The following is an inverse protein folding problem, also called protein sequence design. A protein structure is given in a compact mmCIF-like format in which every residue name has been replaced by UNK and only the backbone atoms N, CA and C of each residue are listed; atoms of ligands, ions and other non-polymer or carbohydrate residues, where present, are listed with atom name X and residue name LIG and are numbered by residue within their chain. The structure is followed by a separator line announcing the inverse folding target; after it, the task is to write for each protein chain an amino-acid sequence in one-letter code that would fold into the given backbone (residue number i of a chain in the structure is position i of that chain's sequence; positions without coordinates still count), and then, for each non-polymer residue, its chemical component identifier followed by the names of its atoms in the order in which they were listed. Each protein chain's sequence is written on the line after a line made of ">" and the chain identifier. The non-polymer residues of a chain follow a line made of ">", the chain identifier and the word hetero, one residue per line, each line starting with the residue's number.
data_IF_597758337225
#
_entry.id   IF_597758337225
#
_cell.length_a   1.000
_cell.length_b   1.000
_cell.length_c   1.000
_cell.angle_alpha   90.00
_cell.angle_beta   90.00
_cell.angle_gamma   90.00
#
_symmetry.space_group_name_H-M   'P 1'
#
loop_
_entity.id
_entity.type
_entity.pdbx_description
1 polymer ?
#
# COMPACT_ATOMS: atom_id res chain seq x y z
N UNK A 1 56.90 2.66 -35.95
CA UNK A 1 56.09 2.87 -34.65
C UNK A 1 54.71 2.87 -34.53
N UNK A 2 54.08 1.35 -33.59
CA UNK A 2 52.73 1.37 -33.48
C UNK A 2 52.02 2.20 -32.81
N UNK A 3 51.09 3.01 -32.82
CA UNK A 3 50.54 4.20 -31.67
C UNK A 3 49.48 3.27 -31.28
N UNK A 4 49.66 2.74 -29.91
CA UNK A 4 48.26 2.37 -28.86
C UNK A 4 47.64 2.88 -28.19
N UNK A 5 46.10 2.77 -28.84
CA UNK A 5 45.23 3.19 -28.40
C UNK A 5 44.97 3.10 -26.86
N UNK A 6 45.35 3.42 -25.73
CA UNK A 6 44.73 3.01 -24.70
C UNK A 6 43.16 3.30 -25.00
N UNK A 7 42.31 2.93 -24.83
CA UNK A 7 40.66 2.50 -24.44
C UNK A 7 41.07 2.79 -22.68
N UNK A 8 40.77 3.79 -21.69
CA UNK A 8 40.41 3.93 -20.58
C UNK A 8 39.14 3.49 -20.60
N UNK A 9 39.17 1.83 -19.68
CA UNK A 9 38.15 1.35 -19.15
C UNK A 9 37.89 2.16 -18.23
N UNK A 10 36.94 3.58 -18.29
CA UNK A 10 36.62 3.75 -16.79
C UNK A 10 35.56 3.10 -15.86
N UNK A 11 35.64 2.27 -14.62
CA UNK A 11 35.28 1.69 -14.45
C UNK A 11 34.54 2.46 -13.55
N UNK A 12 32.95 2.72 -13.42
CA UNK A 12 31.95 3.26 -12.91
C UNK A 12 32.28 2.72 -11.45
N UNK A 13 32.71 2.94 -10.40
CA UNK A 13 31.79 2.52 -9.27
C UNK A 13 30.37 2.76 -8.65
N UNK A 14 29.93 1.96 -8.91
CA UNK A 14 28.53 2.30 -8.25
C UNK A 14 28.39 2.12 -6.79
N UNK A 15 27.83 3.78 -6.92
CA UNK A 15 27.51 4.24 -5.59
C UNK A 15 26.58 3.45 -4.99
N UNK A 16 26.77 2.80 -4.00
CA UNK A 16 25.35 2.23 -3.08
C UNK A 16 24.57 3.48 -2.81
N UNK A 17 23.51 3.31 -3.19
CA UNK A 17 22.49 4.36 -3.03
C UNK A 17 22.17 4.41 -1.56
N UNK A 18 22.10 5.91 -1.14
CA UNK A 18 21.70 6.42 -0.31
C UNK A 18 20.04 6.12 0.14
N UNK A 19 19.87 6.00 1.61
CA UNK A 19 18.39 5.13 1.81
C UNK A 19 18.28 5.96 3.39
N UNK A 20 16.96 6.05 3.77
CA UNK A 20 16.35 6.21 4.96
C UNK A 20 14.95 5.13 5.38
N UNK A 21 15.69 4.16 6.38
CA UNK A 21 14.70 3.33 6.82
C UNK A 21 14.11 3.24 8.25
N UNK A 22 13.19 3.34 7.95
CA UNK A 22 11.72 3.38 8.86
C UNK A 22 11.71 2.14 9.51
N UNK A 23 11.87 1.44 11.01
CA UNK A 23 11.34 0.38 11.63
C UNK A 23 9.98 0.30 12.31
N UNK A 24 9.59 -0.91 11.89
CA UNK A 24 8.06 -1.21 12.83
C UNK A 24 7.98 -0.15 14.19
N UNK A 25 8.84 0.07 14.94
CA UNK A 25 9.10 1.03 16.11
C UNK A 25 9.13 2.51 15.92
N UNK A 26 9.04 2.55 14.73
CA UNK A 26 8.51 4.28 14.45
C UNK A 26 10.34 5.09 14.16
N UNK A 27 11.66 4.02 14.76
CA UNK A 27 12.82 4.66 15.15
C UNK A 27 13.20 4.90 13.07
N UNK A 28 14.24 5.77 12.66
CA UNK A 28 14.34 6.07 11.55
C UNK A 28 15.78 6.11 11.77
N UNK A 29 16.58 5.28 10.38
CA UNK A 29 18.27 5.14 10.65
C UNK A 29 18.59 5.52 9.18
N UNK A 30 19.60 5.89 8.66
CA UNK A 30 19.88 6.83 7.58
C UNK A 30 21.69 6.42 7.25
N UNK A 31 21.95 5.91 5.78
CA UNK A 31 22.81 5.55 5.50
C UNK A 31 23.16 4.51 3.68
N UNK A 32 24.17 4.49 3.65
CA UNK A 32 24.24 3.31 2.06
C UNK A 32 23.81 2.11 2.05
N UNK A 33 22.85 1.80 1.15
CA UNK A 33 22.77 0.50 1.28
C UNK A 33 23.75 -0.30 0.93
N UNK A 34 24.04 -1.66 1.07
CA UNK A 34 25.56 -2.35 0.84
C UNK A 34 24.90 -3.27 -0.16
N UNK A 35 23.68 -4.14 0.80
CA UNK A 35 23.03 -5.41 0.19
C UNK A 35 21.56 -5.46 0.18
N UNK A 36 20.24 -6.26 0.06
CA UNK A 36 19.50 -6.44 0.13
C UNK A 36 19.21 -8.09 -0.02
N UNK A 37 18.92 -8.55 0.99
CA UNK A 37 18.18 -10.14 0.88
C UNK A 37 17.11 -9.84 1.70
N UNK A 38 16.42 -11.46 1.71
CA UNK A 38 14.76 -12.11 2.47
C UNK A 38 14.89 -11.46 3.70
N UNK A 39 15.78 -11.33 3.94
CA UNK A 39 15.88 -11.18 5.71
C UNK A 39 16.58 -10.07 6.44
N UNK A 40 17.39 -9.50 5.84
CA UNK A 40 18.17 -8.65 6.33
C UNK A 40 18.46 -7.43 5.19
N UNK A 41 18.56 -6.05 5.16
CA UNK A 41 19.37 -4.77 4.83
C UNK A 41 20.43 -4.49 5.38
N UNK A 42 21.75 -4.20 4.90
CA UNK A 42 22.61 -4.10 5.49
C UNK A 42 23.25 -2.52 5.03
N UNK A 43 22.85 -2.16 5.89
CA UNK A 43 23.03 -0.36 5.56
C UNK A 43 24.58 0.34 6.12
N UNK A 44 25.38 0.92 5.70
CA UNK A 44 25.95 1.70 6.08
C UNK A 44 26.21 3.59 6.21
N UNK A 45 26.29 3.18 7.95
CA UNK A 45 26.37 4.81 8.19
C UNK A 45 27.88 5.39 8.78
N UNK A 46 28.22 6.24 7.47
CA UNK A 46 29.83 6.71 8.02
C UNK A 46 30.56 5.66 7.86
N UNK A 47 31.37 5.24 9.15
CA UNK A 47 32.16 3.86 9.39
C UNK A 47 31.85 2.98 9.85
N UNK A 48 30.42 2.78 10.15
CA UNK A 48 29.67 1.42 10.41
C UNK A 48 29.08 0.86 10.16
N UNK A 49 28.97 -0.59 9.38
CA UNK A 49 28.15 -1.58 8.98
C UNK A 49 26.93 -1.75 9.68
N UNK A 50 25.45 -1.73 9.53
CA UNK A 50 24.65 -2.37 10.63
C UNK A 50 23.50 -3.20 9.79
N UNK A 51 23.69 -4.27 10.27
CA UNK A 51 22.83 -5.18 9.59
C UNK A 51 21.06 -5.04 10.53
N UNK A 52 20.28 -4.49 9.67
CA UNK A 52 18.53 -4.65 9.77
C UNK A 52 17.65 -5.63 9.33
N UNK A 53 17.49 -5.87 10.27
CA UNK A 53 16.42 -6.89 9.85
C UNK A 53 15.24 -6.61 9.08
N UNK A 54 14.62 -7.40 7.94
CA UNK A 54 13.78 -6.52 7.27
C UNK A 54 12.63 -7.02 8.29
N UNK A 55 12.29 -8.20 8.90
CA UNK A 55 10.91 -8.13 9.92
C UNK A 55 11.03 -6.80 10.91
N UNK A 56 11.63 -5.90 10.61
CA UNK A 56 11.80 -4.96 11.61
C UNK A 56 11.76 -3.82 11.37
N UNK A 57 11.61 -3.96 9.27
CA UNK A 57 11.36 -2.92 8.57
C UNK A 57 10.51 -2.53 8.25
N UNK A 58 9.81 -1.36 8.44
CA UNK A 58 8.33 -0.69 7.71
C UNK A 58 8.71 -0.09 6.34
N UNK A 59 9.30 0.77 6.15
CA UNK A 59 10.08 1.21 5.11
C UNK A 59 11.12 1.73 4.62
N UNK A 60 11.64 1.41 3.36
CA UNK A 60 13.09 1.91 2.79
C UNK A 60 13.05 3.22 1.91
N UNK A 61 13.18 4.46 1.84
CA UNK A 61 13.02 5.49 1.08
C UNK A 61 14.37 5.56 0.59
N UNK A 62 14.29 6.03 -0.67
CA UNK A 62 15.75 6.80 -1.40
C UNK A 62 15.66 7.89 -1.41
N UNK A 63 15.60 8.63 -0.65
CA UNK A 63 15.63 9.88 -0.78
C UNK A 63 16.56 11.07 -2.07
N UNK A 64 17.52 10.52 -2.98
CA UNK A 64 17.83 10.78 -3.41
C UNK A 64 17.60 10.47 -5.24
N UNK A 65 16.61 9.59 -4.71
CA UNK A 65 16.42 9.22 -6.18
C UNK A 65 14.79 10.13 -6.64
N UNK A 66 15.25 10.95 -7.28
CA UNK A 66 14.63 11.95 -7.65
C UNK A 66 13.09 11.58 -9.12
N UNK A 67 11.91 11.90 -9.03
CA UNK A 67 10.57 11.23 -10.01
C UNK A 67 11.20 11.61 -11.17
N UNK A 68 10.78 10.86 -11.82
CA UNK A 68 11.38 10.90 -13.14
C UNK A 68 10.02 10.50 -14.26
N UNK A 69 9.55 11.89 -15.10
CA UNK A 69 8.06 11.99 -15.58
C UNK A 69 8.76 11.32 -17.01
N UNK A 70 8.28 10.33 -17.15
CA UNK A 70 8.59 10.14 -18.78
C UNK A 70 8.04 11.38 -20.20
N UNK A 71 8.77 11.18 -21.03
CA UNK A 71 7.78 12.36 -21.87
C UNK A 71 6.64 12.01 -22.61
N UNK A 72 6.44 10.62 -22.77
CA UNK A 72 6.08 10.08 -23.52
C UNK A 72 4.76 9.56 -22.60
N UNK A 73 3.13 9.66 -23.14
CA UNK A 73 2.24 9.16 -22.37
C UNK A 73 2.22 8.26 -22.10
N UNK A 74 2.29 7.28 -20.71
CA UNK A 74 2.74 5.65 -21.30
C UNK A 74 1.99 5.05 -21.21
N UNK A 75 2.12 3.63 -21.60
CA UNK A 75 0.61 2.70 -21.72
C UNK A 75 0.98 2.12 -20.02
N UNK A 76 -0.28 2.08 -19.27
CA UNK A 76 -0.43 1.54 -18.04
C UNK A 76 -1.13 0.42 -18.19
N UNK A 77 0.19 -0.55 -17.15
CA UNK A 77 -0.66 -1.64 -17.27
C UNK A 77 -0.94 -2.42 -15.59
N UNK A 78 -1.93 -2.99 -15.38
CA UNK A 78 -2.55 -3.10 -13.99
C UNK A 78 -2.31 -4.49 -13.98
N UNK A 79 -1.78 -5.49 -13.04
CA UNK A 79 -1.85 -6.83 -12.65
C UNK A 79 -3.19 -7.22 -11.68
N UNK A 80 -3.64 -8.27 -11.64
CA UNK A 80 -4.44 -8.53 -10.79
C UNK A 80 -4.29 -8.78 -8.99
N UNK A 81 -2.81 -8.55 -8.65
CA UNK A 81 -2.22 -8.50 -7.66
C UNK A 81 -2.40 -6.93 -7.31
N UNK A 82 -2.77 -6.04 -7.60
CA UNK A 82 -3.03 -4.59 -7.63
C UNK A 82 -1.75 -4.16 -7.93
N UNK A 83 -0.67 -4.78 -8.44
CA UNK A 83 0.78 -3.95 -9.14
C UNK A 83 0.02 -3.00 -10.12
N UNK A 84 0.71 -1.65 -10.76
CA UNK A 84 0.14 -1.09 -11.73
C UNK A 84 1.41 -0.02 -12.19
N UNK A 85 1.98 -0.28 -13.65
CA UNK A 85 3.35 0.35 -13.64
C UNK A 85 3.25 1.13 -15.26
N UNK A 86 4.11 2.16 -15.49
CA UNK A 86 3.84 2.77 -17.09
C UNK A 86 4.68 1.92 -18.24
N UNK A 87 4.45 1.55 -19.20
CA UNK A 87 5.27 0.69 -20.37
C UNK A 87 5.22 1.73 -21.89
N UNK A 88 6.30 1.33 -22.39
CA UNK A 88 6.49 1.94 -23.86
C UNK A 88 5.95 0.83 -24.91
N UNK A 89 6.33 -0.21 -24.79
CA UNK A 89 5.96 -1.16 -25.45
C UNK A 89 5.02 -2.83 -24.96
N UNK A 90 4.44 -3.11 -25.92
CA UNK A 90 3.48 -4.32 -25.57
C UNK A 90 3.64 -5.35 -26.54
N UNK A 91 3.39 -6.55 -25.68
CA UNK A 91 3.46 -7.56 -27.47
C UNK A 91 2.03 -8.39 -26.59
N UNK A 92 1.03 -9.07 -26.64
CA UNK A 92 0.44 -9.95 -25.66
C UNK A 92 -0.12 -11.22 -26.68
N UNK A 93 0.15 -12.89 -26.31
CA UNK A 93 -0.68 -13.70 -27.12
C UNK A 93 -1.74 -14.44 -25.50
N UNK A 94 -2.10 -15.48 -26.02
CA UNK A 94 -3.30 -16.34 -25.53
C UNK A 94 -2.34 -16.97 -23.58
N UNK A 95 -1.24 -17.00 -23.61
CA UNK A 95 -0.26 -17.31 -22.57
C UNK A 95 0.25 -16.53 -21.90
N UNK A 96 0.66 -14.71 -22.42
CA UNK A 96 1.71 -14.29 -21.63
C UNK A 96 1.72 -12.66 -22.63
N UNK A 97 2.45 -12.00 -21.57
CA UNK A 97 2.60 -10.63 -22.09
C UNK A 97 3.81 -9.85 -21.73
N UNK A 98 4.41 -9.64 -22.54
CA UNK A 98 5.48 -8.96 -23.03
C UNK A 98 5.41 -7.55 -23.03
N UNK A 99 6.35 -6.78 -21.89
CA UNK A 99 6.22 -5.46 -21.62
C UNK A 99 7.87 -5.13 -21.87
N UNK A 100 8.18 -3.34 -22.05
CA UNK A 100 9.13 -3.06 -21.48
C UNK A 100 8.79 -1.71 -21.21
N UNK A 101 9.41 -1.53 -20.03
CA UNK A 101 9.34 0.20 -18.98
C UNK A 101 10.46 0.35 -19.19
N UNK A 102 10.75 1.95 -18.88
CA UNK A 102 12.01 2.75 -19.13
C UNK A 102 12.56 2.25 -17.66
N UNK A 103 11.47 2.33 -16.42
CA UNK A 103 12.34 1.89 -15.33
C UNK A 103 11.85 -0.14 -15.01
N UNK A 104 10.78 -0.27 -15.69
CA UNK A 104 10.72 -1.84 -15.35
C UNK A 104 11.55 -2.99 -16.31
N UNK A 105 12.51 -2.55 -17.33
CA UNK A 105 13.27 -2.72 -18.62
C UNK A 105 12.40 -4.19 -19.01
N UNK A 106 12.40 -5.08 -19.70
CA UNK A 106 11.64 -5.74 -20.18
C UNK A 106 11.11 -7.10 -18.91
N UNK A 107 10.05 -7.62 -19.23
CA UNK A 107 9.02 -8.12 -18.45
C UNK A 107 8.32 -9.01 -19.29
N UNK A 108 8.04 -10.74 -18.92
CA UNK A 108 7.49 -11.24 -19.47
C UNK A 108 6.44 -11.96 -18.48
N UNK A 109 4.93 -11.18 -18.50
CA UNK A 109 3.88 -11.95 -17.46
C UNK A 109 2.96 -12.46 -18.07
N UNK A 110 2.73 -13.77 -17.23
CA UNK A 110 1.28 -14.79 -17.73
C UNK A 110 0.20 -13.88 -17.81
N UNK A 111 -0.40 -13.88 -19.00
CA UNK A 111 -1.33 -13.37 -19.05
C UNK A 111 -2.90 -13.07 -18.34
N UNK A 112 -2.90 -14.23 -17.28
CA UNK A 112 -4.00 -14.38 -16.42
C UNK A 112 -3.84 -13.27 -15.42
N UNK A 113 -2.59 -12.90 -15.03
CA UNK A 113 -2.02 -12.42 -14.15
C UNK A 113 -2.61 -10.47 -14.45
N UNK A 114 -2.86 -10.36 -15.81
CA UNK A 114 -2.81 -9.01 -16.62
C UNK A 114 -4.69 -8.62 -16.45
N UNK A 115 -4.76 -7.64 -15.38
CA UNK A 115 -5.96 -7.05 -15.36
C UNK A 115 -6.88 -6.38 -16.18
N UNK A 116 -5.63 -5.27 -16.42
CA UNK A 116 -5.98 -4.70 -17.64
C UNK A 116 -4.78 -3.62 -18.29
N UNK A 117 -5.04 -3.12 -19.51
CA UNK A 117 -3.84 -2.37 -20.19
C UNK A 117 -5.20 -0.93 -20.98
N UNK A 118 -4.04 0.34 -19.88
CA UNK A 118 -4.38 1.69 -20.46
C UNK A 118 -3.62 1.91 -21.76
N UNK A 119 -4.33 2.42 -22.77
CA UNK A 119 -3.56 3.25 -23.48
C UNK A 119 -3.81 4.56 -23.66
N UNK A 120 -5.03 5.14 -23.30
CA UNK A 120 -4.74 6.99 -23.23
C UNK A 120 -4.78 7.13 -21.92
N UNK A 121 -4.43 8.52 -21.84
CA UNK A 121 -4.51 9.50 -20.46
C UNK A 121 -5.36 9.56 -19.74
N UNK A 122 -5.47 9.41 -18.51
CA UNK A 122 -6.30 9.24 -17.94
C UNK A 122 -6.37 10.71 -17.46
N UNK A 123 -7.32 11.36 -18.19
CA UNK A 123 -7.68 12.66 -16.84
C UNK A 123 -9.10 12.60 -15.97
N UNK A 124 -9.28 13.95 -15.08
CA UNK A 124 -10.04 13.92 -13.72
C UNK A 124 -11.46 13.94 -14.64
N UNK A 125 -11.78 14.11 -15.68
CA UNK A 125 -13.50 13.51 -15.89
C UNK A 125 -13.75 12.23 -16.31
N UNK A 126 -12.41 11.43 -16.80
CA UNK A 126 -13.22 9.94 -17.02
C UNK A 126 -12.54 9.13 -16.12
N UNK A 127 -11.50 9.38 -14.88
CA UNK A 127 -11.03 8.74 -13.97
C UNK A 127 -12.04 8.04 -13.49
N UNK A 128 -13.25 8.50 -12.91
CA UNK A 128 -14.02 7.88 -11.94
C UNK A 128 -14.92 6.99 -12.86
N UNK A 129 -15.22 7.01 -14.09
CA UNK A 129 -15.81 6.02 -14.74
C UNK A 129 -14.56 4.85 -15.05
N UNK A 130 -13.37 5.31 -15.28
CA UNK A 130 -12.82 4.02 -15.59
C UNK A 130 -12.54 3.33 -14.63
N UNK A 131 -12.56 3.90 -13.17
CA UNK A 131 -12.79 3.45 -12.17
C UNK A 131 -13.77 2.26 -11.42
N UNK A 132 -15.14 2.74 -12.06
CA UNK A 132 -15.96 2.14 -12.09
C UNK A 132 -16.09 0.53 -13.11
N UNK A 133 -15.22 1.02 -13.89
CA UNK A 133 -15.36 -0.48 -14.86
C UNK A 133 -14.20 -1.15 -14.73
N UNK A 134 -13.21 -0.75 -14.43
CA UNK A 134 -11.98 -1.87 -13.33
C UNK A 134 -12.54 -2.69 -11.98
N UNK A 135 -13.47 -1.88 -11.77
CA UNK A 135 -14.26 -2.69 -10.19
C UNK A 135 -15.67 -3.37 -10.94
N UNK A 136 -15.85 -3.64 -12.02
CA UNK A 136 -17.24 -3.77 -12.05
C UNK A 136 -17.23 -5.82 -12.05
N UNK A 137 -18.05 -6.18 -12.16
CA UNK A 137 -18.12 -7.50 -12.02
C UNK A 137 -18.36 -7.77 -13.56
N UNK A 138 -17.31 -8.48 -14.14
CA UNK A 138 -17.68 -8.05 -15.64
C UNK A 138 -17.28 -9.80 -15.82
N UNK A 139 -18.41 -10.71 -16.49
CA UNK A 139 -17.94 -12.19 -17.11
C UNK A 139 -17.62 -12.23 -18.56
N UNK A 140 -17.23 -11.10 -19.06
CA UNK A 140 -16.42 -11.09 -20.29
C UNK A 140 -15.22 -9.57 -19.99
N UNK A 141 -14.41 -9.84 -20.91
CA UNK A 141 -13.74 -9.01 -21.36
C UNK A 141 -14.19 -8.09 -21.67
N UNK A 142 -13.36 -6.52 -21.55
CA UNK A 142 -14.53 -5.20 -22.17
C UNK A 142 -13.05 -4.24 -22.69
N UNK A 143 -13.34 -4.30 -24.09
CA UNK A 143 -12.67 -3.37 -24.86
C UNK A 143 -13.43 -2.01 -24.98
N UNK A 144 -12.16 -1.07 -24.09
CA UNK A 144 -13.02 0.11 -23.65
C UNK A 144 -12.86 1.34 -24.95
N UNK A 145 -13.23 2.15 -25.47
CA UNK A 145 -13.40 3.55 -26.37
C UNK A 145 -12.93 4.55 -25.61
N UNK A 146 -12.93 5.80 -25.96
CA UNK A 146 -13.05 6.96 -24.86
C UNK A 146 -13.86 7.71 -26.56
N UNK A 147 -14.60 8.20 -26.48
CA UNK A 147 -15.57 8.94 -27.30
C UNK A 147 -15.89 10.83 -26.48
N UNK A 148 -15.34 11.95 -26.72
CA UNK A 148 -15.30 12.81 -26.37
C UNK A 148 -14.39 13.09 -24.79
N UNK A 149 -15.44 12.93 -23.82
CA UNK A 149 -15.38 12.77 -22.41
C UNK A 149 -15.79 11.73 -21.61
N UNK A 150 -16.39 10.45 -22.60
CA UNK A 150 -17.10 9.58 -22.12
C UNK A 150 -16.24 8.26 -22.69
N UNK A 151 -16.43 7.28 -21.58
CA UNK A 151 -15.90 5.68 -21.76
C UNK A 151 -16.83 5.39 -22.19
N UNK A 152 -16.87 4.47 -23.13
CA UNK A 152 -17.72 3.25 -23.14
C UNK A 152 -17.22 1.81 -23.79
N UNK A 153 -17.71 0.73 -24.01
CA UNK A 153 -17.34 -0.54 -23.69
C UNK A 153 -17.91 -1.53 -25.04
N UNK A 154 -17.18 -2.77 -25.39
CA UNK A 154 -17.95 -3.69 -25.69
C UNK A 154 -17.64 -4.96 -25.35
N UNK A 155 -18.02 -5.55 -24.83
CA UNK A 155 -18.03 -7.21 -24.09
C UNK A 155 -17.88 -7.95 -25.17
N UNK A 156 -16.65 -8.84 -24.92
CA UNK A 156 -15.93 -9.41 -25.67
C UNK A 156 -15.02 -10.92 -24.97
N UNK A 157 -13.90 -11.28 -25.67
CA UNK A 157 -12.97 -11.48 -25.79
C UNK A 157 -11.66 -11.40 -26.22
N UNK A 158 -10.77 -11.03 -25.43
CA UNK A 158 -9.41 -10.08 -26.13
C UNK A 158 -8.32 -11.43 -26.24
N UNK A 159 -7.83 -11.19 -27.51
CA UNK A 159 -6.99 -11.84 -27.83
C UNK A 159 -5.42 -11.72 -27.86
N UNK A 160 -5.02 -11.59 -29.15
CA UNK A 160 -3.50 -10.75 -29.35
C UNK A 160 -3.19 -9.59 -29.35
N UNK A 161 -2.35 -9.20 -28.69
CA UNK A 161 -2.11 -7.15 -28.79
C UNK A 161 -0.55 -7.12 -29.31
N UNK A 162 -1.03 -6.33 -30.49
CA UNK A 162 0.37 -5.95 -31.20
C UNK A 162 1.16 -4.14 -31.13
N UNK A 163 1.75 -3.76 -31.92
CA UNK A 163 1.81 -2.53 -31.14
C UNK A 163 1.11 -1.63 -32.01
N UNK A 164 -0.22 -1.91 -32.88
CA UNK A 164 -0.94 -1.37 -33.68
C UNK A 164 -2.74 -1.71 -34.06
N UNK A 165 -2.91 -3.58 -33.48
CA UNK A 165 -3.86 -4.06 -33.36
C UNK A 165 -4.00 -4.23 -32.29
N UNK A 166 -5.34 -4.66 -31.49
CA UNK A 166 -6.08 -5.77 -30.91
C UNK A 166 -6.82 -6.93 -31.93
N UNK A 167 -6.96 -7.96 -31.18
CA UNK A 167 -7.79 -9.23 -32.10
C UNK A 167 -8.68 -8.63 -30.79
N UNK A 168 -9.81 -9.04 -31.33
CA UNK A 168 -11.09 -9.42 -30.38
C UNK A 168 -12.37 -9.72 -30.85
N UNK A 169 -12.93 -10.69 -30.11
CA UNK A 169 -14.37 -11.52 -30.60
C UNK A 169 -15.02 -10.96 -29.80
N UNK A 170 -16.42 -11.24 -30.31
CA UNK A 170 -17.60 -10.83 -30.32
C UNK A 170 -18.22 -11.73 -30.49
N UNK A 171 -18.66 -12.84 -29.75
CA UNK A 171 -19.52 -13.96 -30.45
C UNK A 171 -18.36 -15.30 -31.21
N UNK A 172 -18.67 -15.29 -32.28
CA UNK A 172 -17.81 -16.20 -33.11
C UNK A 172 -16.92 -15.07 -34.16
N UNK A 173 -17.42 -14.04 -34.52
CA UNK A 173 -16.68 -13.00 -35.12
C UNK A 173 -15.37 -12.80 -34.73
N UNK A 174 -14.69 -12.50 -34.93
CA UNK A 174 -13.00 -12.03 -34.88
C UNK A 174 -13.30 -10.68 -35.86
N UNK A 175 -12.82 -9.79 -34.96
CA UNK A 175 -12.45 -8.35 -35.49
C UNK A 175 -10.85 -7.63 -34.92
N UNK A 176 -10.30 -7.20 -35.93
CA UNK A 176 -9.04 -6.40 -35.89
C UNK A 176 -9.35 -5.37 -35.59
N UNK A 177 -9.08 -4.82 -34.33
CA UNK A 177 -9.51 -3.37 -33.97
C UNK A 177 -8.34 -2.62 -33.80
N UNK A 178 -7.77 -1.35 -34.58
CA UNK A 178 -6.97 -0.30 -34.66
C UNK A 178 -6.14 0.10 -33.39
N UNK A 179 -5.47 0.00 -32.58
CA UNK A 179 -5.32 0.08 -31.40
C UNK A 179 -5.21 1.53 -30.85
N UNK A 180 -5.02 2.55 -31.54
CA UNK A 180 -5.23 3.90 -31.59
C UNK A 180 -6.66 4.41 -31.48
N UNK A 181 -7.90 3.64 -31.28
CA UNK A 181 -9.04 3.45 -31.45
C UNK A 181 -9.49 3.24 -29.72
N UNK A 182 -8.71 2.65 -29.35
CA UNK A 182 -8.99 1.98 -27.93
C UNK A 182 -8.57 2.36 -26.62
N UNK A 183 -9.40 3.01 -25.75
CA UNK A 183 -8.85 4.07 -24.61
C UNK A 183 -7.74 2.72 -23.78
N UNK A 184 -8.82 0.97 -23.31
CA UNK A 184 -7.50 0.29 -22.91
C UNK A 184 -8.84 -1.08 -22.80
N UNK A 185 -8.59 -1.95 -21.76
CA UNK A 185 -8.71 -3.29 -22.23
C UNK A 185 -8.82 -3.62 -20.69
N UNK A 186 -10.03 -4.53 -20.14
CA UNK A 186 -10.01 -4.68 -19.18
C UNK A 186 -10.33 -6.43 -19.26
N UNK A 187 -9.39 -7.24 -18.88
CA UNK A 187 -9.60 -8.29 -18.90
C UNK A 187 -10.70 -9.08 -17.50
N UNK A 188 -11.46 -9.87 -17.63
CA UNK A 188 -12.53 -10.77 -16.76
C UNK A 188 -11.16 -11.87 -16.19
N UNK A 189 -11.05 -11.65 -15.32
CA UNK A 189 -9.84 -11.94 -14.29
C UNK A 189 -10.55 -12.48 -12.92
N UNK A 190 -10.57 -13.57 -12.13
CA UNK A 190 -10.90 -13.42 -10.44
C UNK A 190 -10.17 -12.80 -10.10
N UNK A 191 -10.29 -11.88 -8.88
CA UNK A 191 -9.20 -11.42 -8.08
C UNK A 191 -8.57 -12.00 -7.90
N UNK A 192 -7.39 -11.99 -7.48
CA UNK A 192 -5.97 -12.68 -7.78
C UNK A 192 -5.93 -13.66 -5.72
N UNK A 193 -5.50 -14.79 -5.83
CA UNK A 193 -5.71 -15.60 -4.70
C UNK A 193 -4.80 -14.87 -3.51
N UNK A 194 -5.59 -15.23 -2.33
CA UNK A 194 -5.18 -14.05 -1.39
C UNK A 194 -3.36 -14.33 -0.77
N UNK A 195 -3.05 -13.38 -0.30
CA UNK A 195 -1.46 -13.45 -0.03
C UNK A 195 -0.99 -11.79 0.22
N UNK A 196 -0.60 -11.33 1.55
CA UNK A 196 0.10 -10.09 1.24
C UNK A 196 1.47 -9.91 0.77
N UNK A 197 1.60 -9.11 -0.45
CA UNK A 197 3.04 -8.79 -0.99
C UNK A 197 3.81 -8.93 0.15
N UNK A 198 5.16 -9.66 0.28
CA UNK A 198 6.71 -9.36 1.29
C UNK A 198 6.97 -7.92 0.61
N UNK A 199 6.86 -7.31 -0.37
CA UNK A 199 7.26 -5.75 -0.62
C UNK A 199 6.51 -5.14 -1.62
N UNK A 200 5.77 -4.05 -1.69
CA UNK A 200 5.52 -3.00 -2.84
C UNK A 200 6.55 -2.41 -3.15
N UNK A 201 6.89 -2.42 -4.09
CA UNK A 201 7.71 -1.76 -4.83
C UNK A 201 7.61 -0.31 -5.32
N UNK A 202 7.45 0.77 -5.08
CA UNK A 202 7.39 1.73 -5.51
C UNK A 202 8.54 2.42 -6.40
N UNK A 203 8.18 2.97 -7.50
CA UNK A 203 9.23 3.52 -8.70
C UNK A 203 8.83 4.85 -8.60
N UNK A 204 9.76 5.35 -9.06
CA UNK A 204 10.00 7.06 -9.64
C UNK A 204 9.71 7.61 -10.67
N UNK A 205 8.17 6.54 -11.53
CA UNK A 205 7.59 6.85 -12.26
C UNK A 205 6.00 6.67 -11.89
N UNK A 206 6.01 6.63 -10.20
CA UNK A 206 4.73 6.55 -9.95
C UNK A 206 4.06 4.95 -10.16
N UNK A 207 4.93 3.72 -10.98
CA UNK A 207 4.72 2.89 -10.86
C UNK A 207 4.32 2.21 -9.65
N UNK A 208 3.97 0.95 -9.20
CA UNK A 208 3.93 0.15 -8.40
C UNK A 208 3.92 -1.34 -8.48
N UNK A 209 4.53 -2.04 -8.26
CA UNK A 209 4.75 -3.60 -8.32
C UNK A 209 4.98 -4.42 -7.20
N UNK A 210 4.24 -5.32 -6.78
CA UNK A 210 4.39 -6.16 -5.33
C UNK A 210 5.06 -7.31 -6.02
N UNK A 211 5.63 -7.80 -4.63
CA UNK A 211 7.12 -8.60 -4.85
C UNK A 211 6.84 -9.91 -3.86
N UNK A 212 7.00 -11.08 -4.14
CA UNK A 212 7.08 -11.86 -2.88
C UNK A 212 8.37 -12.25 -2.66
N UNK A 213 9.53 -11.98 -3.29
CA UNK A 213 10.89 -11.00 -2.87
C UNK A 213 11.40 -9.84 -3.52
N UNK A 214 12.89 -9.58 -2.94
CA UNK A 214 13.96 -8.31 -3.48
C UNK A 214 15.07 -8.80 -2.92
N UNK A 215 15.73 -8.67 -3.78
CA UNK A 215 17.56 -8.80 -3.29
C UNK A 215 18.10 -7.33 -3.91
N UNK A 216 19.45 -7.14 -3.38
CA UNK A 216 20.04 -6.26 -3.63
C UNK A 216 21.31 -6.34 -3.94
N UNK A 217 22.30 -6.56 -4.78
CA UNK A 217 23.92 -6.84 -4.84
C UNK A 217 24.67 -5.53 -5.35
N UNK A 218 24.71 -4.91 -4.70
CA UNK A 218 25.37 -3.73 -4.86
C UNK A 218 25.29 -2.83 -6.47
N UNK A 219 24.86 -3.88 -6.97
CA UNK A 219 24.40 -2.90 -8.67
C UNK A 219 23.27 -2.79 -8.80
N UNK A 220 22.27 -3.45 -8.91
CA UNK A 220 21.01 -3.76 -9.13
C UNK A 220 19.82 -4.43 -8.39
N UNK A 221 18.83 -4.35 -8.19
CA UNK A 221 17.29 -4.67 -7.56
C UNK A 221 17.02 -6.05 -8.33
N UNK A 222 16.65 -7.35 -8.01
CA UNK A 222 16.40 -8.48 -8.55
C UNK A 222 14.97 -8.59 -7.83
N UNK A 223 13.75 -8.69 -8.33
CA UNK A 223 12.39 -8.81 -7.47
C UNK A 223 11.73 -9.77 -8.33
N UNK A 224 11.23 -10.69 -7.10
CA UNK A 224 10.28 -11.70 -7.81
C UNK A 224 9.00 -11.05 -7.78
N UNK A 225 8.27 -10.81 -8.64
CA UNK A 225 6.84 -10.39 -8.42
C UNK A 225 6.05 -11.47 -8.39
N UNK A 226 4.96 -11.07 -7.51
CA UNK A 226 3.79 -11.91 -6.94
C UNK A 226 2.99 -12.63 -8.09
N UNK A 227 3.24 -12.39 -8.97
CA UNK A 227 2.59 -12.36 -10.81
C UNK A 227 3.63 -13.58 -11.04
N UNK A 228 5.03 -14.03 -10.67
CA UNK A 228 5.76 -15.20 -10.53
C UNK A 228 6.90 -14.64 -11.54
N UNK A 229 6.85 -13.57 -12.09
CA UNK A 229 7.72 -12.98 -13.37
C UNK A 229 9.18 -11.90 -12.41
N UNK A 230 10.11 -12.06 -13.38
CA UNK A 230 11.43 -11.92 -12.47
C UNK A 230 11.58 -10.69 -13.11
N UNK A 231 11.66 -9.00 -12.35
CA UNK A 231 11.97 -8.17 -12.74
C UNK A 231 13.88 -7.60 -12.05
N UNK A 232 14.07 -6.82 -13.06
CA UNK A 232 15.70 -5.93 -12.80
C UNK A 232 15.12 -4.74 -12.51
N UNK A 233 15.48 -3.89 -11.81
CA UNK A 233 15.59 -2.79 -11.42
C UNK A 233 16.88 -1.99 -11.06
N UNK A 234 17.04 -1.04 -12.28
CA UNK A 234 18.34 -0.11 -11.96
C UNK A 234 18.36 0.89 -10.52
N UNK A 235 19.33 1.13 -9.42
CA UNK A 235 18.83 1.80 -8.50
C UNK A 235 18.06 3.19 -8.43
N UNK A 236 18.15 3.64 -9.51
CA UNK A 236 17.48 5.34 -9.37
C UNK A 236 16.35 5.28 -9.83
N UNK A 237 15.58 3.91 -10.37
CA UNK A 237 14.51 3.59 -10.75
C UNK A 237 13.42 3.45 -9.65
N UNK A 238 13.75 3.13 -8.51
CA UNK A 238 13.17 2.61 -6.88
C UNK A 238 13.20 4.10 -6.16
N UNK A 239 11.97 4.57 -5.85
CA UNK A 239 11.65 5.50 -5.05
C UNK A 239 11.30 4.90 -3.53
N UNK A 240 10.79 4.05 -3.10
CA UNK A 240 10.91 3.26 -1.61
C UNK A 240 10.37 1.74 -2.08
N UNK A 241 10.61 0.81 -1.07
CA UNK A 241 10.26 0.14 -0.86
C UNK A 241 9.55 -0.32 0.76
N UNK A 242 8.13 -0.62 0.43
CA UNK A 242 7.53 -0.95 1.68
C UNK A 242 6.89 -2.70 2.00
N UNK A 243 7.85 -2.43 3.19
CA UNK A 243 7.64 -4.00 3.91
C UNK A 243 6.83 -4.14 5.23
N UNK A 244 5.50 -3.55 4.80
CA UNK A 244 4.46 -3.13 6.23
C UNK A 244 3.92 -4.20 6.01
N UNK A 245 3.36 -4.38 4.71
CA UNK A 245 2.62 -5.34 4.06
C UNK A 245 2.39 -6.67 4.73
N UNK A 246 1.37 -7.23 5.31
CA UNK A 246 1.81 -8.44 6.31
C UNK A 246 2.24 -8.77 7.74
N UNK A 247 3.03 -7.40 7.72
CA UNK A 247 3.59 -6.93 9.13
C UNK A 247 2.64 -6.46 10.02
N UNK A 248 2.28 -5.35 9.20
CA UNK A 248 1.13 -4.49 10.76
C UNK A 248 -0.55 -4.92 9.85
N UNK A 249 -1.13 -4.66 11.25
CA UNK A 249 -2.86 -4.54 10.71
C UNK A 249 -3.35 -3.74 11.42
N UNK A 250 -4.23 -2.44 10.68
CA UNK A 250 -4.68 -1.58 11.73
C UNK A 250 -5.89 -2.51 12.02
N UNK A 251 -5.99 -1.38 12.96
CA UNK A 251 -7.31 -1.99 14.08
C UNK A 251 -8.87 -1.23 13.47
N UNK A 252 -8.64 -0.71 12.72
CA UNK A 252 -9.61 -0.43 11.83
C UNK A 252 -9.93 -1.38 10.58
N UNK A 253 -9.26 -2.05 10.58
CA UNK A 253 -9.40 -3.25 9.72
C UNK A 253 -9.92 -4.25 9.83
N UNK A 254 -10.26 -4.59 11.10
CA UNK A 254 -10.51 -5.49 12.11
C UNK A 254 -11.91 -5.29 12.34
N UNK A 255 -12.45 -6.39 12.30
CA UNK A 255 -14.13 -6.48 13.10
C UNK A 255 -13.77 -7.22 14.23
N UNK A 256 -14.40 -5.85 15.22
CA UNK A 256 -14.53 -6.77 17.07
C UNK A 256 -15.24 -8.01 17.05
N UNK A 257 -15.05 -8.83 17.22
CA UNK A 257 -15.68 -9.90 17.51
C UNK A 257 -16.19 -10.25 18.67
N UNK A 258 -16.58 -8.59 19.59
CA UNK A 258 -17.94 -8.23 20.67
C UNK A 258 -18.15 -7.17 20.55
N UNK A 259 -19.04 -6.42 20.79
CA UNK A 259 -19.06 -4.76 20.87
C UNK A 259 -20.08 -4.92 21.52
N UNK A 260 -19.94 -3.90 22.90
CA UNK A 260 -20.73 -3.77 23.65
C UNK A 260 -20.74 -2.42 23.84
N UNK A 261 -22.44 -1.26 23.58
CA UNK A 261 -22.45 -0.10 24.22
C UNK A 261 -23.91 -0.16 25.32
N UNK A 262 -22.77 0.92 26.36
CA UNK A 262 -23.78 1.32 27.36
C UNK A 262 -23.87 3.00 27.06
N UNK A 263 -25.31 3.39 27.02
CA UNK A 263 -25.53 5.03 26.22
C UNK A 263 -25.97 4.95 27.82
N UNK A 264 -25.81 6.44 28.40
CA UNK A 264 -25.99 7.07 29.27
C UNK A 264 -26.82 7.72 29.39
N UNK A 265 -27.73 8.12 28.36
CA UNK A 265 -28.55 8.54 27.76
C UNK A 265 -29.63 7.50 26.66
N UNK A 266 -30.97 7.58 25.73
CA UNK A 266 -31.33 7.22 24.75
C UNK A 266 -30.38 6.71 22.95
N UNK A 267 -29.66 7.43 23.72
CA UNK A 267 -28.39 7.81 22.14
C UNK A 267 -26.91 6.79 22.12
N UNK A 268 -27.39 5.29 21.27
CA UNK A 268 -26.25 4.76 21.02
C UNK A 268 -25.23 5.60 20.01
N UNK A 269 -23.91 5.33 20.26
CA UNK A 269 -22.97 6.40 19.68
C UNK A 269 -21.91 5.13 19.39
N UNK A 270 -22.32 4.53 17.89
CA UNK A 270 -21.32 3.56 17.69
C UNK A 270 -19.82 4.23 16.99
N UNK A 271 -19.16 3.17 17.61
CA UNK A 271 -17.70 3.55 17.06
C UNK A 271 -17.68 4.18 15.54
N UNK A 272 -16.23 4.63 15.14
CA UNK A 272 -16.39 4.83 13.51
C UNK A 272 -14.84 4.27 12.86
N UNK A 273 -14.61 3.49 12.14
CA UNK A 273 -13.75 3.47 11.34
C UNK A 273 -12.78 4.63 10.69
N UNK A 274 -11.59 5.20 10.82
CA UNK A 274 -10.74 6.05 9.43
C UNK A 274 -11.86 7.16 10.08
N UNK A 275 -12.57 7.67 10.47
CA UNK A 275 -13.34 9.20 10.24
C UNK A 275 -13.80 9.63 12.02
N UNK A 276 -13.46 10.51 12.22
CA UNK A 276 -14.22 10.97 13.20
C UNK A 276 -16.18 11.04 12.87
N UNK A 277 -16.62 11.34 14.06
CA UNK A 277 -18.46 11.54 14.09
C UNK A 277 -18.94 12.19 13.08
N UNK A 278 -18.64 13.55 12.68
CA UNK A 278 -19.52 13.93 11.32
C UNK A 278 -18.87 14.22 10.08
N UNK A 279 -17.71 12.87 10.12
CA UNK A 279 -17.07 12.98 9.15
C UNK A 279 -15.68 13.59 8.51
N UNK A 280 -14.53 13.12 7.80
CA UNK A 280 -13.06 13.50 8.04
C UNK A 280 -12.17 13.22 8.89
N UNK A 281 -11.08 13.04 8.25
CA UNK A 281 -9.88 12.53 9.12
C UNK A 281 -10.04 12.44 11.13
N UNK A 282 -9.36 11.63 11.93
CA UNK A 282 -9.29 12.06 13.14
C UNK A 282 -8.47 12.94 13.63
N UNK A 283 -8.41 13.65 14.30
CA UNK A 283 -7.72 14.82 14.84
C UNK A 283 -7.61 14.94 16.48
N UNK A 284 -5.89 14.76 16.54
CA UNK A 284 -5.61 14.49 17.99
C UNK A 284 -4.42 15.43 18.05
N UNK A 285 -4.39 16.80 18.87
CA UNK A 285 -3.39 17.31 19.60
C UNK A 285 -2.94 18.38 18.32
N UNK A 286 -4.08 18.77 17.56
CA UNK A 286 -3.93 19.71 16.05
C UNK A 286 -3.25 18.94 14.98
N UNK A 287 -3.59 17.65 14.55
CA UNK A 287 -2.50 16.80 13.56
C UNK A 287 -3.67 15.85 13.52
N UNK A 288 -3.94 15.56 11.75
CA UNK A 288 -4.95 14.83 10.86
C UNK A 288 -4.28 13.45 10.96
N UNK A 289 -5.39 12.27 11.44
CA UNK A 289 -4.82 10.94 10.76
C UNK A 289 -6.07 10.56 10.28
N UNK A 290 -5.32 9.69 8.97
CA UNK A 290 -6.00 8.79 8.10
C UNK A 290 -6.92 7.69 8.85
N UNK A 291 -6.00 6.66 9.54
CA UNK A 291 -6.36 5.46 10.06
C UNK A 291 -6.34 5.87 11.39
N UNK A 292 -7.47 4.66 11.98
CA UNK A 292 -8.09 4.84 13.34
C UNK A 292 -9.05 4.04 13.66
N UNK A 293 -9.21 4.78 15.11
CA UNK A 293 -10.74 4.21 15.03
C UNK A 293 -11.50 5.70 16.13
N UNK A 294 -12.77 6.31 15.61
CA UNK A 294 -13.26 7.50 17.17
C UNK A 294 -14.50 6.34 17.91
N UNK A 295 -14.06 6.41 19.07
CA UNK A 295 -14.87 5.81 20.30
C UNK A 295 -15.40 6.69 21.22
N UNK A 296 -17.08 6.67 21.45
CA UNK A 296 -17.73 7.29 22.60
C UNK A 296 -17.59 6.30 23.38
N UNK A 297 -18.06 6.96 24.76
CA UNK A 297 -18.12 6.30 25.81
C UNK A 297 -19.52 5.82 26.19
N UNK A 298 -19.98 4.99 26.80
CA UNK A 298 -19.08 3.69 27.17
C UNK A 298 -18.93 2.85 25.86
N UNK A 299 -17.74 2.42 25.51
CA UNK A 299 -17.90 1.23 24.45
C UNK A 299 -16.78 0.40 25.02
N UNK A 300 -17.15 -1.14 24.85
CA UNK A 300 -16.21 -2.02 25.09
C UNK A 300 -16.22 -2.83 23.47
N UNK A 301 -14.55 -2.73 22.80
CA UNK A 301 -14.24 -3.35 21.39
C UNK A 301 -13.39 -4.37 22.04
N UNK A 302 -14.04 -5.54 21.36
CA UNK A 302 -12.94 -6.77 21.61
C UNK A 302 -12.98 -8.03 20.24
N UNK A 303 -11.16 -7.61 20.22
CA UNK A 303 -11.17 -8.43 18.96
C UNK A 303 -9.96 -10.01 19.27
N UNK A 304 -10.35 -10.30 18.23
CA UNK A 304 -9.26 -12.13 18.27
C UNK A 304 -8.10 -11.77 17.36
N UNK A 305 -7.29 -11.89 18.39
CA UNK A 305 -5.82 -11.51 17.61
C UNK A 305 -4.86 -12.58 17.14
N UNK A 306 -5.21 -13.99 18.18
CA UNK A 306 -5.25 -15.64 17.38
C UNK A 306 -3.58 -15.87 17.71
N UNK A 307 -2.78 -14.91 18.47
CA UNK A 307 -1.59 -14.59 19.17
C UNK A 307 -0.50 -14.43 17.89
N UNK A 308 -0.78 -14.11 16.83
CA UNK A 308 0.23 -13.16 15.66
C UNK A 308 1.13 -12.39 15.67
N UNK A 309 1.07 -11.35 17.25
CA UNK A 309 0.94 -9.78 17.02
C UNK A 309 2.01 -9.65 18.28
N UNK A 310 3.22 -9.18 18.22
CA UNK A 310 4.11 -8.76 19.13
C UNK A 310 3.63 -7.23 19.56
N UNK A 311 2.94 -6.46 19.06
CA UNK A 311 2.82 -5.44 19.66
C UNK A 311 1.58 -4.56 19.15
N UNK A 312 0.26 -3.85 19.65
CA UNK A 312 0.30 -3.02 19.55
C UNK A 312 0.16 -1.48 19.70
N UNK A 313 0.41 -0.45 18.64
CA UNK A 313 0.44 0.74 18.74
C UNK A 313 -0.40 1.74 18.16
N UNK A 314 -0.82 3.09 19.01
CA UNK A 314 -1.82 4.13 18.49
C UNK A 314 -1.28 5.38 19.08
N UNK A 315 -1.80 6.41 18.49
CA UNK A 315 -1.88 7.70 19.33
C UNK A 315 -3.10 8.08 19.82
N UNK A 316 -3.39 8.22 20.91
CA UNK A 316 -4.94 8.27 21.29
C UNK A 316 -4.94 9.79 22.13
N UNK A 317 -6.14 10.19 22.33
CA UNK A 317 -6.64 11.33 22.65
C UNK A 317 -7.92 12.00 22.82
N UNK A 318 -8.49 13.16 23.06
CA UNK A 318 -9.60 12.64 22.94
C UNK A 318 -9.25 13.58 21.35
N UNK A 319 -10.93 13.83 20.41
CA UNK A 319 -10.71 14.23 19.03
C UNK A 319 -10.89 16.27 19.62
N UNK A 320 -9.92 16.60 18.95
CA UNK A 320 -9.86 18.21 18.42
C UNK A 320 -11.64 19.05 18.24
N UNK A 321 -12.89 17.64 17.95
CA UNK A 321 -13.66 18.68 17.42
C UNK A 321 -14.50 18.86 18.71
N UNK A 322 -13.83 18.43 19.65
CA UNK A 322 -14.65 19.00 21.38
C UNK A 322 -13.62 19.68 22.49
N UNK A 323 -13.23 20.87 21.77
CA UNK A 323 -12.02 20.98 22.49
C UNK A 323 -12.19 21.89 24.31
N UNK A 324 -11.61 20.94 25.08
CA UNK A 324 -11.71 21.83 26.13
C UNK A 324 -13.25 20.79 27.16
N UNK A 325 -13.78 20.02 26.81
CA UNK A 325 -14.60 19.18 27.21
C UNK A 325 -14.62 18.04 27.65
N UNK A 326 -14.55 16.98 26.22
CA UNK A 326 -14.12 15.45 26.46
C UNK A 326 -13.24 15.05 28.00
N UNK A 327 -13.68 14.16 28.52
CA UNK A 327 -12.72 13.24 29.36
C UNK A 327 -13.29 12.15 29.52
N UNK A 328 -12.66 10.73 28.91
CA UNK A 328 -13.19 9.54 29.33
C UNK A 328 -12.01 8.53 30.63
N UNK A 329 -12.45 7.44 30.63
CA UNK A 329 -11.54 6.42 31.43
C UNK A 329 -11.28 5.41 30.18
N UNK A 330 -9.61 5.04 29.97
CA UNK A 330 -9.45 3.95 29.01
C UNK A 330 -8.90 3.12 29.74
N UNK A 331 -9.00 1.77 29.05
CA UNK A 331 -8.58 0.37 29.78
C UNK A 331 -8.28 -0.46 28.57
N UNK A 332 -6.98 -0.81 28.32
CA UNK A 332 -6.93 -2.07 27.43
C UNK A 332 -6.58 -3.21 28.13
N UNK A 333 -6.83 -4.11 27.26
CA UNK A 333 -6.42 -5.49 27.92
C UNK A 333 -6.28 -6.66 26.89
N UNK A 334 -5.62 -7.37 27.38
CA UNK A 334 -4.80 -8.87 26.38
C UNK A 334 -5.05 -10.14 27.50
N UNK A 335 -6.23 -10.88 26.99
CA UNK A 335 -6.49 -12.15 27.63
C UNK A 335 -6.88 -11.66 28.99
N UNK A 336 -7.32 -10.40 29.49
CA UNK A 336 -8.26 -10.22 30.63
C UNK A 336 -6.89 -9.30 31.32
N UNK A 337 -5.91 -9.37 31.19
CA UNK A 337 -4.22 -8.74 31.41
C UNK A 337 -4.84 -7.21 31.63
N UNK A 338 -4.45 -6.42 32.18
CA UNK A 338 -4.21 -4.59 31.86
C UNK A 338 -3.16 -4.39 31.49
N UNK A 339 -3.06 -4.09 29.83
CA UNK A 339 -2.09 -3.41 29.55
C UNK A 339 -1.46 -1.73 29.58
N UNK A 340 -3.04 -0.92 29.62
CA UNK A 340 -2.73 -0.01 29.67
C UNK A 340 -4.16 0.69 30.61
N UNK A 341 -3.84 1.73 31.23
CA UNK A 341 -5.03 2.12 32.08
C UNK A 341 -4.88 3.91 32.61
N UNK A 342 -5.93 4.70 31.95
CA UNK A 342 -5.82 6.02 32.47
C UNK A 342 -6.81 6.78 31.96
N UNK A 343 -6.97 8.24 32.63
CA UNK A 343 -8.21 8.98 32.15
C UNK A 343 -7.00 9.65 31.12
N UNK A 344 -7.69 10.47 30.45
CA UNK A 344 -7.43 10.86 29.00
C UNK A 344 -8.57 11.87 29.09
N UNK A 345 -7.77 13.27 28.91
CA UNK A 345 -8.87 14.86 29.11
C UNK A 345 -8.42 15.68 27.49
N UNK A 346 -9.49 16.58 27.20
CA UNK A 346 -9.01 17.41 25.83
C UNK A 346 -7.83 18.52 26.03
N UNK A 347 -7.59 18.50 27.38
CA UNK A 347 -6.00 19.12 27.86
C UNK A 347 -5.25 18.12 27.75
N UNK A 348 -5.27 16.84 27.83
CA UNK A 348 -3.83 16.20 27.72
C UNK A 348 -3.29 16.63 26.29
N UNK A 349 -1.54 16.34 26.58
CA UNK A 349 -0.83 16.10 25.34
C UNK A 349 -1.72 14.33 25.20
N UNK A 350 -1.64 14.42 23.63
CA UNK A 350 -1.86 12.94 23.04
C UNK A 350 -0.79 12.05 23.61
N UNK A 351 -1.59 10.97 23.64
CA UNK A 351 -0.63 9.82 24.42
C UNK A 351 -0.07 8.61 23.36
N UNK A 352 1.29 7.97 23.10
CA UNK A 352 1.73 7.10 22.38
C UNK A 352 2.11 5.92 23.30
N UNK A 353 0.63 5.13 22.22
CA UNK A 353 0.43 3.84 23.28
C UNK A 353 1.49 2.94 22.27
N UNK A 354 2.89 1.90 23.42
CA UNK A 354 3.20 0.59 22.80
C UNK A 354 3.42 -0.41 23.51
N UNK A 355 1.94 -1.18 23.55
CA UNK A 355 1.48 -2.01 24.72
C UNK A 355 2.29 -3.75 24.10
N UNK A 356 2.52 -4.64 24.55
CA UNK A 356 3.23 -5.91 24.10
C UNK A 356 2.30 -6.60 24.06
N UNK A 357 1.93 -7.32 23.13
CA UNK A 357 0.62 -8.45 23.00
C UNK A 357 0.94 -9.65 22.51
N UNK A 358 2.30 -10.44 22.81
CA UNK A 358 2.98 -11.30 22.49
C UNK A 358 2.07 -12.57 23.03
N UNK A 359 0.98 -13.40 22.20
CA UNK A 359 0.76 -14.30 22.60
C UNK A 359 -0.91 -14.33 22.98
N UNK A 360 -1.22 -12.78 22.96
CA UNK A 360 -2.51 -12.37 23.40
C UNK A 360 -3.41 -12.66 22.26
N UNK A 361 -4.50 -13.55 22.73
CA UNK A 361 -5.64 -14.05 21.92
C UNK A 361 -7.20 -12.96 21.90
N UNK A 362 -7.23 -12.26 23.04
CA UNK A 362 -8.44 -12.10 22.59
C UNK A 362 -7.73 -10.10 23.50
N UNK A 363 -8.08 -9.18 22.61
CA UNK A 363 -7.86 -7.71 22.74
C UNK A 363 -8.97 -7.01 22.70
N UNK A 364 -9.07 -6.52 24.52
CA UNK A 364 -10.33 -5.29 24.54
C UNK A 364 -9.42 -4.11 24.74
N UNK A 365 -10.17 -3.12 23.99
CA UNK A 365 -10.54 -1.58 24.27
C UNK A 365 -11.72 -1.20 25.01
N UNK A 366 -11.73 -0.40 26.11
CA UNK A 366 -13.01 -0.19 27.10
C UNK A 366 -12.29 1.61 27.14
N UNK A 367 -13.50 2.08 26.75
CA UNK A 367 -13.53 3.35 26.52
C UNK A 367 -14.98 4.15 27.59
N UNK A 368 -14.42 3.78 29.14
CA UNK A 368 -15.78 4.35 30.17
C UNK A 368 -15.74 5.86 30.02
N UNK A 369 -16.74 5.93 30.60
CA UNK A 369 -17.40 7.45 31.45
C UNK A 369 -15.77 7.99 32.09
N UNK A 370 -16.12 9.43 31.67
CA UNK A 370 -15.15 10.22 33.10
C UNK A 370 -15.80 10.81 33.80
N UNK A 371 -15.03 11.82 34.96
CA UNK A 371 -15.88 12.15 35.84
C UNK A 371 -16.92 12.84 35.15
N UNK A 372 -17.40 13.27 34.21
CA UNK A 372 -18.04 14.37 32.96
C UNK A 372 -18.92 13.41 32.91
N UNK A 373 -19.39 12.54 33.38
CA UNK A 373 -20.45 11.39 32.72
C UNK A 373 -19.82 11.07 30.97
N UNK A 374 -20.49 11.70 30.00
CA UNK A 374 -21.08 11.04 28.55
C UNK A 374 -20.59 12.37 27.81
N UNK A 375 -20.33 13.22 28.08
CA UNK A 375 -20.17 14.92 27.74
C UNK A 375 -19.25 14.64 26.71
N UNK A 376 -18.97 14.53 25.59
CA UNK A 376 -18.35 15.06 24.41
C UNK A 376 -17.28 13.60 24.56
N UNK A 377 -17.50 12.91 25.03
CA UNK A 377 -16.50 11.78 24.87
C UNK A 377 -15.99 11.09 23.87
N UNK A 378 -15.56 12.06 23.14
CA UNK A 378 -15.02 11.92 21.72
C UNK A 378 -13.62 11.12 21.78
N UNK A 379 -12.90 9.90 21.97
CA UNK A 379 -12.32 9.45 22.07
C UNK A 379 -11.33 9.31 20.82
N UNK A 380 -10.16 9.29 20.33
CA UNK A 380 -9.54 8.88 18.57
C UNK A 380 -8.56 8.21 19.59
N UNK A 381 -8.55 7.12 18.60
CA UNK A 381 -6.95 6.02 18.85
C UNK A 381 -6.58 5.95 17.40
N UNK A 382 -5.85 7.17 17.32
CA UNK A 382 -4.87 7.21 16.14
C UNK A 382 -3.80 6.40 15.48
N UNK A 383 -3.95 5.65 14.33
CA UNK A 383 -3.55 5.26 14.04
C UNK A 383 -2.34 3.58 14.90
N UNK A 384 -4.00 3.28 14.90
CA UNK A 384 -4.15 1.84 15.73
C UNK A 384 -3.80 0.87 14.95
N UNK A 385 -2.68 0.21 15.27
CA UNK A 385 -2.04 -1.14 14.30
C UNK A 385 -1.78 -1.90 15.26
N UNK A 386 -1.86 -3.39 15.27
CA UNK A 386 -1.09 -4.25 15.49
C UNK A 386 0.29 -4.96 14.21
N UNK A 387 1.41 -5.32 15.16
CA UNK A 387 2.54 -5.36 14.39
C UNK A 387 3.26 -6.87 15.04
N UNK A 388 3.62 -7.64 13.78
CA UNK A 388 3.87 -9.09 13.88
C UNK A 388 5.44 -9.33 14.36
#
# INVERSE_FOLDING_TARGET
>A
MPVLFFVSMTTLLAVAPEVEVTSLSGASATGSLQSLNKTVAKVKAGQTEKDLPLSNILNMRFPRHRFQRSLELPVTVRLTDGSHFPIQSLQSNERQVKVSGDQTGELVLPSINVASIRFGPLTSNIRGSWEKLLNGENSKDLLVVQKENVLDYIDGVVGSITGDKIQFFTGEDEVAVNRSRVFGVIYARPPSPEGSPFCAIRLTDEGVLNASAITFTGTEFIATLQAGAQARFAPPSIASLDFSQGKVRYLSDLEPANIEYTPFFDTVWKYRKDRHRDGGPLRVGGKEYARGLYIHSKTLLQYRLKGEYRNFRAIMGIDDSVPGIGFVYVEIKGDGRILYSGNVRSSDSPVELNLDVRGVRDFEVLVDFGDNLEICDHLDLCEARFIK
#
